data_IF_401692098855
#
_entry.id   IF_401692098855
#
_cell.length_a   1.000
_cell.length_b   1.000
_cell.length_c   1.000
_cell.angle_alpha   90.00
_cell.angle_beta   90.00
_cell.angle_gamma   90.00
#
_symmetry.space_group_name_H-M   'P 1'
#
loop_
_entity.id
_entity.type
_entity.pdbx_description
1 polymer ?
#
# COMPACT_ATOMS: atom_id res chain seq x y z
N UNK A 1 8.32 11.98 -15.74
CA UNK A 1 7.39 12.35 -16.26
C UNK A 1 6.33 12.62 -15.27
N UNK A 2 5.83 13.90 -15.12
CA UNK A 2 5.43 14.46 -14.00
C UNK A 2 3.83 13.89 -14.03
N UNK A 3 3.78 13.37 -12.44
CA UNK A 3 2.41 12.51 -11.76
C UNK A 3 1.78 13.91 -11.84
N UNK A 4 0.14 13.44 -12.73
CA UNK A 4 -0.75 14.54 -12.54
C UNK A 4 -1.66 14.29 -11.62
N UNK A 5 -1.88 14.44 -10.48
CA UNK A 5 -3.06 14.25 -9.14
C UNK A 5 -4.02 15.15 -9.24
N UNK A 6 -5.25 14.96 -8.81
CA UNK A 6 -5.93 16.23 -8.69
C UNK A 6 -7.09 15.49 -7.03
N UNK A 7 -6.65 16.70 -6.46
CA UNK A 7 -7.09 16.38 -5.21
C UNK A 7 -8.53 17.00 -5.00
N UNK A 8 -9.61 16.33 -4.15
CA UNK A 8 -10.99 17.36 -3.94
C UNK A 8 -10.96 17.96 -2.13
N UNK A 9 -11.85 18.81 -2.18
CA UNK A 9 -11.81 19.73 -0.91
C UNK A 9 -11.44 18.84 -0.02
N UNK A 10 -9.87 18.90 1.09
CA UNK A 10 -9.98 18.31 2.46
C UNK A 10 -9.68 16.96 1.68
N UNK A 11 -9.52 16.76 0.62
CA UNK A 11 -8.15 15.15 0.55
C UNK A 11 -7.15 15.38 0.63
N UNK A 12 -6.31 14.37 1.19
CA UNK A 12 -5.20 14.47 1.53
C UNK A 12 -4.12 13.60 0.76
N UNK A 13 -2.91 14.08 0.68
CA UNK A 13 -1.91 13.20 -0.05
C UNK A 13 -0.89 13.40 0.54
N UNK A 14 -0.01 11.86 0.90
CA UNK A 14 1.53 12.28 1.49
C UNK A 14 2.58 12.05 0.15
N UNK A 15 3.53 12.84 0.48
CA UNK A 15 4.96 12.74 -0.73
C UNK A 15 5.72 12.85 0.22
N UNK A 16 6.72 11.85 0.22
CA UNK A 16 7.82 11.80 0.85
C UNK A 16 7.43 11.51 2.98
N UNK A 17 7.60 12.56 3.13
CA UNK A 17 7.61 12.45 4.75
C UNK A 17 6.75 13.90 4.82
N UNK A 18 6.02 14.45 4.36
CA UNK A 18 5.22 15.82 3.99
C UNK A 18 3.97 14.86 3.50
N UNK A 19 2.87 15.49 4.30
CA UNK A 19 1.06 15.32 3.97
C UNK A 19 0.70 17.25 3.63
N UNK A 20 0.42 16.81 2.04
CA UNK A 20 -0.51 18.08 2.03
C UNK A 20 -1.81 17.63 1.93
N UNK A 21 -2.79 18.56 2.25
CA UNK A 21 -4.40 19.01 2.49
C UNK A 21 -4.70 19.74 1.66
N UNK A 22 -5.55 19.05 1.12
CA UNK A 22 -6.39 20.19 -0.10
C UNK A 22 -7.25 21.29 0.37
N UNK A 23 -7.25 22.40 0.54
CA UNK A 23 -8.29 23.42 0.60
C UNK A 23 -9.81 23.30 0.32
N UNK A 24 -10.53 24.25 0.22
CA UNK A 24 -11.63 24.31 -0.25
C UNK A 24 -12.01 24.19 -1.20
N UNK A 25 -11.44 24.47 -2.34
CA UNK A 25 -11.68 24.41 -4.28
C UNK A 25 -11.10 22.70 -4.72
N UNK A 26 -11.21 21.99 -5.41
CA UNK A 26 -11.02 21.49 -6.12
C UNK A 26 -9.64 21.63 -6.88
N UNK A 27 -8.21 20.89 -6.96
CA UNK A 27 -6.86 20.85 -7.52
C UNK A 27 -6.50 20.36 -8.19
N UNK A 28 -5.22 20.84 -9.10
CA UNK A 28 -4.53 19.99 -9.75
C UNK A 28 -3.22 19.60 -9.55
N UNK A 29 -2.74 19.23 -9.02
CA UNK A 29 -0.87 19.20 -9.16
C UNK A 29 -0.58 18.53 -10.16
N UNK A 30 0.73 18.79 -10.03
CA UNK A 30 1.98 18.57 -11.13
C UNK A 30 2.78 17.88 -10.33
N UNK A 31 3.34 17.00 -10.18
CA UNK A 31 4.64 16.73 -8.96
C UNK A 31 5.76 15.92 -10.21
N UNK A 32 6.70 16.20 -9.73
CA UNK A 32 8.09 16.12 -10.27
C UNK A 32 8.81 15.53 -9.34
N UNK A 33 9.77 14.13 -9.56
CA UNK A 33 10.77 13.51 -8.44
C UNK A 33 10.36 12.46 -8.27
N UNK A 34 10.88 11.66 -7.22
CA UNK A 34 10.91 10.40 -7.17
C UNK A 34 10.47 10.23 -5.52
N UNK A 35 9.94 11.14 -5.30
CA UNK A 35 9.32 11.02 -3.66
C UNK A 35 8.04 9.45 -4.06
N UNK A 36 8.06 9.22 -2.42
CA UNK A 36 6.92 8.00 -2.82
C UNK A 36 5.90 8.75 -2.15
N UNK A 37 4.90 8.59 -3.21
CA UNK A 37 3.49 9.43 -3.18
C UNK A 37 2.05 8.15 -2.82
N UNK A 38 1.65 8.61 -1.88
CA UNK A 38 0.09 7.96 -1.24
C UNK A 38 -0.67 8.82 -1.31
N UNK A 39 -1.62 8.84 -1.71
CA UNK A 39 -3.02 9.20 -1.40
C UNK A 39 -3.96 8.40 -0.13
N UNK A 40 -4.70 9.39 0.72
CA UNK A 40 -4.82 9.22 2.07
C UNK A 40 -5.73 8.26 2.34
N UNK A 41 -6.97 7.69 0.77
CA UNK A 41 -7.64 6.71 0.45
C UNK A 41 -6.91 5.03 0.80
N UNK A 42 -5.75 5.77 -0.08
CA UNK A 42 -4.86 4.37 -0.24
C UNK A 42 -3.84 4.51 0.92
N UNK A 43 -3.74 5.10 1.82
CA UNK A 43 -3.27 4.41 3.23
C UNK A 43 -4.06 3.63 4.22
N UNK A 44 -3.33 2.94 4.66
CA UNK A 44 -4.34 1.91 5.92
C UNK A 44 -3.02 2.60 6.95
N UNK A 45 -4.10 2.13 8.15
CA UNK A 45 -3.80 2.25 9.25
C UNK A 45 -2.81 1.32 10.29
N UNK A 46 -2.12 1.13 11.75
CA UNK A 46 -1.74 0.16 12.13
C UNK A 46 -3.77 -0.54 12.64
N UNK A 47 -4.22 0.46 13.60
CA UNK A 47 -6.11 0.22 13.65
C UNK A 47 -6.73 -0.17 13.05
N UNK A 48 -6.61 0.04 11.53
CA UNK A 48 -7.37 -0.47 10.76
C UNK A 48 -6.73 -1.48 9.87
N UNK A 49 -6.02 -1.91 10.09
CA UNK A 49 -5.05 -3.07 9.78
C UNK A 49 -6.02 -4.32 10.50
N UNK A 50 -7.14 -4.74 10.23
CA UNK A 50 -7.19 -6.00 11.05
C UNK A 50 -8.16 -7.40 10.90
N UNK A 51 -7.53 -7.40 9.59
CA UNK A 51 -7.05 -8.64 8.55
C UNK A 51 -5.70 -9.15 8.42
N UNK A 52 -5.54 -10.41 8.26
CA UNK A 52 -4.27 -10.52 7.63
C UNK A 52 -3.76 -9.74 6.46
N UNK A 53 -4.61 -9.78 5.12
CA UNK A 53 -3.83 -9.06 3.75
C UNK A 53 -3.84 -7.80 4.31
N UNK A 54 -4.56 -7.04 5.06
CA UNK A 54 -4.65 -5.54 5.67
C UNK A 54 -3.14 -5.30 6.45
N UNK A 55 -2.72 -6.48 7.32
CA UNK A 55 -1.46 -6.34 8.34
C UNK A 55 -0.41 -6.64 7.05
N UNK A 56 -0.01 -7.42 5.84
CA UNK A 56 0.96 -7.58 4.64
C UNK A 56 0.90 -5.90 4.00
N UNK A 57 -0.34 -5.32 3.52
CA UNK A 57 -0.80 -4.42 2.46
C UNK A 57 0.34 -3.19 3.85
N UNK A 58 -0.36 -3.24 5.04
CA UNK A 58 0.42 -1.87 6.02
C UNK A 58 1.85 -2.06 6.02
N UNK A 59 2.20 -3.24 6.27
CA UNK A 59 3.99 -3.91 6.28
C UNK A 59 4.18 -3.19 4.75
N UNK A 60 3.74 -3.74 3.32
CA UNK A 60 4.91 -3.38 2.47
C UNK A 60 3.88 -1.68 2.17
N UNK A 61 3.02 -0.66 2.50
CA UNK A 61 3.18 0.39 2.52
C UNK A 61 4.26 1.02 3.27
N UNK A 62 4.46 0.58 4.54
CA UNK A 62 5.79 1.09 5.30
C UNK A 62 7.43 0.92 4.66
N UNK A 63 7.50 0.06 4.16
CA UNK A 63 8.41 -0.17 3.03
C UNK A 63 8.28 0.85 1.82
N UNK A 64 6.78 1.28 1.44
CA UNK A 64 7.22 1.91 0.55
C UNK A 64 7.33 3.54 0.60
N UNK A 65 6.96 4.03 1.91
CA UNK A 65 7.42 5.16 2.45
C UNK A 65 8.25 5.20 3.09
N UNK A 66 9.00 4.77 3.71
CA UNK A 66 9.90 5.00 4.33
C UNK A 66 11.24 4.79 3.44
N UNK A 67 10.91 3.68 2.31
CA UNK A 67 11.79 3.34 0.93
C UNK A 67 13.40 2.44 1.56
N UNK A 68 12.81 1.71 2.75
CA UNK A 68 13.72 0.63 3.41
C UNK A 68 12.97 -0.85 3.50
N UNK A 69 13.17 -1.63 2.45
CA UNK A 69 13.01 -3.14 2.42
C UNK A 69 13.31 -4.12 3.49
N UNK A 70 14.90 -3.75 3.85
CA UNK A 70 15.33 -5.09 4.40
C UNK A 70 14.81 -5.11 5.62
N UNK A 71 14.40 -3.55 6.21
CA UNK A 71 13.70 -3.28 7.62
C UNK A 71 12.60 -3.82 8.31
N UNK A 72 11.89 -4.26 7.10
CA UNK A 72 10.73 -5.14 7.06
C UNK A 72 10.34 -6.43 6.63
N UNK A 73 11.24 -6.68 6.05
CA UNK A 73 11.53 -8.01 4.96
C UNK A 73 10.88 -9.43 5.96
N UNK A 74 11.53 -9.29 6.96
CA UNK A 74 11.28 -10.36 8.04
C UNK A 74 9.71 -9.96 8.81
N UNK A 75 9.14 -9.44 9.08
CA UNK A 75 7.93 -9.00 9.31
C UNK A 75 6.70 -9.70 8.16
N UNK A 76 7.26 -8.96 7.03
CA UNK A 76 6.68 -9.53 5.97
C UNK A 76 6.51 -10.81 5.52
N UNK A 77 7.45 -11.74 5.58
CA UNK A 77 7.71 -12.91 5.42
C UNK A 77 6.94 -13.78 6.74
N UNK A 78 6.77 -13.66 8.18
CA UNK A 78 6.46 -13.79 8.98
C UNK A 78 4.20 -13.65 8.53
N UNK A 79 4.02 -12.47 8.24
CA UNK A 79 2.80 -12.27 8.10
C UNK A 79 1.91 -12.93 6.61
N UNK A 80 3.06 -13.08 5.76
CA UNK A 80 2.79 -14.17 4.12
C UNK A 80 2.36 -15.58 5.12
N UNK A 81 3.47 -16.02 5.28
CA UNK A 81 3.29 -17.72 6.37
C UNK A 81 2.04 -17.46 7.13
N UNK A 82 1.72 -16.65 8.28
CA UNK A 82 0.73 -17.07 8.75
C UNK A 82 -0.80 -16.92 7.78
N UNK A 83 -0.57 -15.70 6.76
CA UNK A 83 -1.81 -16.28 5.59
C UNK A 83 -1.99 -17.34 5.29
N UNK A 84 -0.49 -17.84 4.52
CA UNK A 84 -0.83 -18.85 3.36
C UNK A 84 -1.16 -20.59 4.27
N UNK A 85 -0.52 -20.40 5.31
CA UNK A 85 -1.43 -21.26 6.54
C UNK A 85 -3.16 -21.28 6.82
N UNK A 86 -3.78 -19.73 6.99
CA UNK A 86 -4.98 -19.93 7.07
C UNK A 86 -5.43 -20.10 5.64
N UNK A 87 -5.32 -19.66 4.25
CA UNK A 87 -6.03 -19.37 2.93
C UNK A 87 -4.74 -20.03 1.91
N UNK A 88 -4.64 -20.58 1.99
CA UNK A 88 -3.52 -21.15 0.94
C UNK A 88 -4.05 -20.87 -0.49
N UNK A 89 -4.92 -20.50 -0.84
CA UNK A 89 -5.71 -20.31 -2.14
C UNK A 89 -4.90 -19.05 -2.55
N UNK A 90 -4.62 -17.54 -1.61
CA UNK A 90 -4.17 -16.95 -1.71
C UNK A 90 -2.64 -16.61 -2.28
N UNK A 91 -2.13 -17.95 -2.37
CA UNK A 91 -0.39 -18.07 -2.92
C UNK A 91 -0.01 -17.56 -3.83
N UNK A 92 -0.96 -17.67 -5.37
CA UNK A 92 -0.40 -17.02 -6.53
C UNK A 92 -0.40 -15.59 -6.62
N UNK A 93 -1.29 -14.63 -5.89
CA UNK A 93 -1.47 -13.13 -5.80
C UNK A 93 -0.25 -13.10 -4.66
N UNK A 94 0.35 -13.92 -3.35
CA UNK A 94 1.18 -13.29 -2.78
C UNK A 94 2.26 -13.24 -3.37
N UNK A 95 2.93 -14.31 -4.07
CA UNK A 95 3.96 -14.63 -5.01
C UNK A 95 4.26 -13.68 -5.78
N UNK A 96 3.03 -13.01 -6.97
CA UNK A 96 3.40 -11.94 -7.84
C UNK A 96 3.25 -10.47 -6.76
N UNK A 97 2.37 -10.44 -5.97
CA UNK A 97 3.05 -9.20 -4.65
C UNK A 97 4.87 -9.76 -4.18
N UNK A 98 4.98 -10.43 -3.81
CA UNK A 98 6.01 -10.57 -3.48
C UNK A 98 7.19 -10.08 -4.78
N UNK A 99 7.35 -10.54 -5.63
CA UNK A 99 8.18 -10.33 -7.08
C UNK A 99 8.45 -8.77 -7.57
N UNK A 100 7.40 -8.18 -7.41
CA UNK A 100 7.44 -6.66 -7.14
C UNK A 100 8.09 -6.10 -6.31
N UNK A 101 7.73 -6.78 -5.29
CA UNK A 101 8.94 -6.22 -3.62
C UNK A 101 10.15 -6.24 -4.88
N UNK A 102 10.46 -7.66 -4.56
CA UNK A 102 11.88 -7.92 -5.03
C UNK A 102 12.11 -6.96 -6.13
N UNK A 103 11.60 -6.18 -7.10
CA UNK A 103 11.78 -5.62 -8.60
C UNK A 103 11.68 -4.30 -7.44
N UNK A 104 11.94 -3.91 -7.10
CA UNK A 104 11.30 -2.59 -6.02
C UNK A 104 10.29 -1.97 -6.69
N UNK A 105 9.24 -2.34 -7.05
CA UNK A 105 8.59 -1.63 -7.73
C UNK A 105 7.32 -2.10 -6.71
N UNK A 106 7.25 -1.37 -5.38
CA UNK A 106 6.43 -1.52 -4.06
C UNK A 106 5.39 -0.98 -4.75
N UNK A 107 5.12 0.75 -5.25
CA UNK A 107 3.63 0.90 -5.37
C UNK A 107 2.89 -0.05 -6.00
N UNK A 108 3.45 -1.15 -6.99
CA UNK A 108 2.48 -1.87 -8.11
C UNK A 108 1.82 -3.30 -6.99
N UNK A 109 3.17 -3.32 -5.85
CA UNK A 109 2.81 -4.48 -5.14
C UNK A 109 1.26 -3.68 -4.33
N UNK A 110 2.00 -2.79 -3.75
CA UNK A 110 0.43 -2.28 -3.11
C UNK A 110 -1.33 -2.26 -3.93
N UNK A 111 -0.95 -2.05 -4.69
CA UNK A 111 -1.72 -1.94 -5.72
C UNK A 111 -2.57 -3.75 -6.15
N UNK A 112 -1.47 -4.88 -5.97
CA UNK A 112 -1.91 -6.28 -6.05
C UNK A 112 -2.51 -6.61 -5.05
N UNK A 113 -1.93 -6.39 -3.93
CA UNK A 113 -2.25 -6.60 -2.35
C UNK A 113 -3.31 -6.04 -2.04
N UNK A 114 -4.73 -4.68 -2.32
CA UNK A 114 -5.15 -4.55 -2.47
C UNK A 114 -6.17 -4.49 -3.04
N UNK A 115 -6.21 -5.81 -4.17
CA UNK A 115 -7.24 -6.41 -4.76
C UNK A 115 -7.44 -7.76 -3.67
N UNK A 116 -6.51 -8.41 -3.47
CA UNK A 116 -6.63 -9.42 -2.20
C UNK A 116 -7.13 -8.79 -0.69
N UNK A 117 -7.27 -7.81 -0.45
CA UNK A 117 -8.08 -7.45 0.28
C UNK A 117 -9.77 -7.75 0.18
N UNK A 118 -9.88 -6.88 -1.04
CA UNK A 118 -11.72 -7.02 -1.42
C UNK A 118 -11.85 -8.60 -1.27
N UNK A 119 -10.81 -9.21 -2.07
CA UNK A 119 -11.15 -11.01 -1.80
C UNK A 119 -11.63 -11.41 -0.42
N UNK A 120 -10.50 -11.08 0.72
CA UNK A 120 -10.53 -11.54 1.72
C UNK A 120 -11.85 -11.29 2.48
N UNK A 121 -12.10 -9.98 2.61
CA UNK A 121 -13.11 -9.42 2.81
C UNK A 121 -14.67 -9.97 1.77
N UNK A 122 -14.40 -10.80 0.80
CA UNK A 122 -15.71 -11.07 0.54
C UNK A 122 -15.58 -12.84 1.33
N UNK A 123 -14.64 -13.50 1.39
CA UNK A 123 -14.40 -14.89 1.92
C UNK A 123 -14.72 -14.66 4.02
N UNK A 124 -14.93 -13.47 3.99
CA UNK A 124 -15.08 -12.98 6.29
C UNK A 124 -16.65 -13.04 5.86
N UNK A 125 -17.24 -12.64 5.14
CA UNK A 125 -18.87 -12.28 5.03
C UNK A 125 -19.76 -13.71 4.97
#
# INVERSE_FOLDING_TARGET
MALKVELKPFERIIIGESVITNSETRTHFLIEGEASILREKDILTAETANSPVKRIYLCVQMMYLEKDIPKYQELYMGFVKDLLEAVPSFRPQIEAASKLILSGQLYNSLKEIRKLIKQEEELLR
#
